data_IF_085261034414
#
_entry.id   IF_085261034414
#
_cell.length_a   1.000
_cell.length_b   1.000
_cell.length_c   1.000
_cell.angle_alpha   90.00
_cell.angle_beta   90.00
_cell.angle_gamma   90.00
#
_symmetry.space_group_name_H-M   'P 1'
#
loop_
_entity.id
_entity.type
_entity.pdbx_description
1 polymer ?
#
# COMPACT_ATOMS: atom_id res chain seq x y z
N UNK A 1 -8.48 0.94 7.89
CA UNK A 1 -9.87 1.29 6.69
C UNK A 1 -10.95 1.91 7.59
N UNK A 2 -11.14 1.82 8.61
CA UNK A 2 -12.29 2.93 9.10
C UNK A 2 -11.69 4.35 9.75
N UNK A 3 -11.94 5.20 9.78
CA UNK A 3 -11.34 6.55 10.77
C UNK A 3 -11.56 6.64 12.42
N UNK A 4 -10.99 6.89 13.30
CA UNK A 4 -11.22 7.22 14.94
C UNK A 4 -12.31 8.02 14.69
N UNK A 5 -13.15 8.79 13.85
CA UNK A 5 -14.40 9.66 14.20
C UNK A 5 -15.50 8.57 13.78
N UNK A 6 -15.42 7.68 13.21
CA UNK A 6 -16.44 7.28 12.74
C UNK A 6 -16.84 5.70 13.69
N UNK A 7 -15.32 5.15 14.22
CA UNK A 7 -15.51 4.60 15.65
C UNK A 7 -15.92 5.49 16.65
N UNK A 8 -15.34 6.56 17.20
CA UNK A 8 -16.13 7.47 17.90
C UNK A 8 -17.71 7.15 17.88
N UNK A 9 -18.47 8.03 16.86
CA UNK A 9 -19.51 7.95 16.54
C UNK A 9 -20.09 6.74 16.59
N UNK A 10 -19.61 5.59 15.99
CA UNK A 10 -20.69 4.02 16.45
C UNK A 10 -20.39 3.78 18.05
N UNK A 11 -19.56 4.30 18.52
CA UNK A 11 -19.15 3.50 19.83
C UNK A 11 -19.65 4.70 20.82
N UNK A 12 -20.00 5.93 20.87
CA UNK A 12 -21.09 6.70 21.49
C UNK A 12 -22.32 5.98 21.08
N UNK A 13 -22.63 6.27 20.19
CA UNK A 13 -24.18 5.42 19.82
C UNK A 13 -24.46 4.20 20.62
N UNK A 14 -23.55 3.17 20.59
CA UNK A 14 -23.87 1.78 20.84
C UNK A 14 -23.70 1.84 22.47
N UNK A 15 -23.32 2.78 23.20
CA UNK A 15 -22.76 2.57 24.61
C UNK A 15 -24.36 3.43 25.66
N UNK A 16 -24.85 4.68 24.44
CA UNK A 16 -26.13 5.04 25.12
C UNK A 16 -27.44 4.08 24.51
N UNK A 17 -27.25 3.77 23.25
CA UNK A 17 -28.48 2.30 23.31
C UNK A 17 -28.42 1.23 24.81
N UNK A 18 -27.10 0.20 24.99
CA UNK A 18 -27.28 0.01 26.11
C UNK A 18 -27.11 0.94 27.14
N UNK A 19 -26.89 2.16 27.30
CA UNK A 19 -27.26 2.80 28.75
C UNK A 19 -28.89 2.77 29.01
N UNK A 20 -29.85 2.73 28.17
CA UNK A 20 -30.86 2.17 28.29
C UNK A 20 -31.71 0.91 28.56
N UNK A 21 -30.46 -0.33 28.72
CA UNK A 21 -31.03 -1.24 29.35
C UNK A 21 -30.16 -1.87 30.13
N UNK A 22 -29.05 -0.78 30.67
CA UNK A 22 -28.15 -1.37 32.00
C UNK A 22 -29.00 -1.00 33.08
N UNK A 23 -28.91 -1.15 34.60
CA UNK A 23 -29.31 -0.92 35.42
C UNK A 23 -28.41 0.04 36.23
N UNK A 24 -28.23 1.54 36.73
CA UNK A 24 -27.52 2.46 37.02
C UNK A 24 -26.75 3.27 35.45
N UNK A 25 -28.25 3.29 34.54
CA UNK A 25 -27.49 3.99 33.35
C UNK A 25 -26.45 5.18 33.25
N UNK A 26 -27.01 6.19 34.39
CA UNK A 26 -25.49 7.43 34.27
C UNK A 26 -24.41 6.35 34.54
N UNK A 27 -24.30 6.19 35.77
CA UNK A 27 -22.78 5.55 36.05
C UNK A 27 -22.24 4.88 35.05
N UNK A 28 -23.01 3.40 34.15
CA UNK A 28 -22.79 2.59 32.85
C UNK A 28 -21.89 3.80 31.78
N UNK A 29 -22.62 4.56 31.56
CA UNK A 29 -22.49 5.37 30.29
C UNK A 29 -21.38 6.28 31.04
N UNK A 30 -21.02 7.03 31.72
CA UNK A 30 -19.79 7.54 32.33
C UNK A 30 -18.31 6.93 32.17
N UNK A 31 -18.82 5.90 32.79
CA UNK A 31 -17.35 4.85 32.09
C UNK A 31 -17.18 4.37 31.36
N UNK A 32 -18.30 3.87 30.35
CA UNK A 32 -18.03 3.51 29.04
C UNK A 32 -17.21 4.65 28.26
N UNK A 33 -17.64 5.84 28.46
CA UNK A 33 -17.48 6.78 27.71
C UNK A 33 -15.64 7.43 28.03
N UNK A 34 -15.15 7.54 29.15
CA UNK A 34 -14.34 8.06 29.13
C UNK A 34 -13.05 6.73 29.26
N UNK A 35 -13.32 5.52 29.27
CA UNK A 35 -12.88 4.43 28.92
C UNK A 35 -12.61 4.54 27.37
N UNK A 36 -13.95 4.09 27.12
CA UNK A 36 -13.81 4.26 25.30
C UNK A 36 -13.09 5.06 24.66
N UNK A 37 -12.30 6.51 25.22
CA UNK A 37 -12.11 7.29 24.72
C UNK A 37 -10.63 6.93 24.94
N UNK A 38 -10.62 6.67 26.08
CA UNK A 38 -9.41 6.54 26.46
C UNK A 38 -8.63 5.40 25.23
N UNK A 39 -9.68 4.20 25.12
CA UNK A 39 -9.26 2.96 24.13
C UNK A 39 -8.78 2.98 22.96
N UNK A 40 -10.10 4.20 22.50
CA UNK A 40 -9.67 4.79 20.90
C UNK A 40 -8.63 5.62 20.53
N UNK A 41 -8.03 6.24 21.55
CA UNK A 41 -6.71 7.04 21.48
C UNK A 41 -5.70 6.15 21.80
N UNK A 42 -5.46 5.25 22.58
CA UNK A 42 -4.44 4.13 22.40
C UNK A 42 -4.44 3.45 21.39
N UNK A 43 -5.19 3.46 20.52
CA UNK A 43 -5.03 2.36 19.22
C UNK A 43 -5.22 3.47 18.13
N UNK A 44 -4.85 4.58 18.34
CA UNK A 44 -4.42 5.92 17.40
C UNK A 44 -3.33 5.44 16.87
N UNK A 45 -2.94 4.80 15.84
CA UNK A 45 -1.71 4.36 14.70
C UNK A 45 -1.21 2.67 15.22
N UNK A 46 -2.09 2.14 15.47
CA UNK A 46 -1.81 0.86 16.01
C UNK A 46 -1.11 0.06 14.96
N UNK A 47 0.28 -0.36 14.68
CA UNK A 47 1.54 -0.79 14.33
C UNK A 47 2.07 -1.27 14.51
N UNK A 48 1.80 -2.01 15.65
CA UNK A 48 2.44 -3.15 16.53
C UNK A 48 1.72 -3.90 17.48
N UNK A 49 1.28 -5.59 17.16
CA UNK A 49 0.39 -6.20 18.15
C UNK A 49 0.64 -6.08 19.66
N UNK A 50 1.86 -5.94 20.14
CA UNK A 50 2.24 -5.42 21.47
C UNK A 50 0.94 -4.20 21.73
N UNK A 51 0.85 -2.69 21.15
CA UNK A 51 -0.26 -1.92 21.42
C UNK A 51 -1.68 -2.90 22.22
N UNK A 52 -2.11 -3.68 21.56
CA UNK A 52 -3.35 -4.22 22.09
C UNK A 52 -3.13 -4.90 23.88
N UNK A 53 -1.97 -5.46 23.76
CA UNK A 53 -1.47 -5.54 25.32
C UNK A 53 -1.50 -4.23 26.50
N UNK A 54 -0.71 -3.14 25.46
CA UNK A 54 -0.50 -1.94 26.75
C UNK A 54 -2.04 -1.57 26.29
N UNK A 55 -2.74 -1.20 25.26
CA UNK A 55 -4.02 -0.78 25.49
C UNK A 55 -4.92 -1.71 26.35
N UNK A 56 -4.95 -3.08 26.62
CA UNK A 56 -5.61 -3.61 27.69
C UNK A 56 -5.53 -3.11 29.23
N UNK A 57 -4.10 -3.22 29.50
CA UNK A 57 -3.72 -2.53 30.74
C UNK A 57 -4.40 -1.08 31.18
N UNK A 58 -4.23 -0.02 29.80
CA UNK A 58 -4.93 0.98 30.15
C UNK A 58 -6.21 0.97 30.33
N UNK A 59 -6.80 0.43 29.29
CA UNK A 59 -8.45 0.18 30.32
C UNK A 59 -8.55 -0.58 31.49
N UNK A 60 -7.44 -1.47 31.35
CA UNK A 60 -7.99 -2.00 33.15
C UNK A 60 -7.67 -0.49 34.11
N UNK A 61 -6.65 0.18 33.69
CA UNK A 61 -6.34 1.15 34.83
C UNK A 61 -7.73 2.13 35.41
N UNK A 62 -8.25 2.07 33.40
CA UNK A 62 -9.06 3.46 33.53
C UNK A 62 -10.61 3.14 34.11
N UNK A 63 -10.79 1.85 33.98
CA UNK A 63 -12.24 1.18 34.62
C UNK A 63 -12.24 1.29 36.16
N UNK A 64 -10.72 0.89 36.81
CA UNK A 64 -10.55 1.04 38.06
C UNK A 64 -10.41 2.02 39.10
N UNK A 65 -9.51 3.22 38.45
CA UNK A 65 -9.55 4.73 38.18
C UNK A 65 -11.11 4.87 38.82
N UNK A 66 -11.76 5.17 37.39
CA UNK A 66 -13.23 5.60 37.50
C UNK A 66 -14.05 5.24 38.31
N UNK A 67 -14.12 3.96 38.68
CA UNK A 67 -14.90 2.89 39.46
C UNK A 67 -14.61 3.43 40.88
N UNK A 68 -13.50 3.19 41.36
CA UNK A 68 -12.96 3.52 42.48
C UNK A 68 -13.72 5.20 42.96
N UNK A 69 -13.16 6.22 42.17
CA UNK A 69 -13.62 7.82 41.83
C UNK A 69 -14.98 7.49 42.16
N UNK A 70 -16.15 6.91 41.56
CA UNK A 70 -17.53 7.16 41.57
C UNK A 70 -17.85 6.66 43.10
N UNK A 71 -17.17 5.53 43.40
CA UNK A 71 -17.73 5.33 44.59
C UNK A 71 -17.24 6.05 45.73
N UNK A 72 -16.09 6.77 45.78
CA UNK A 72 -16.15 7.68 47.15
C UNK A 72 -16.75 9.33 47.13
N UNK A 73 -17.18 9.46 45.54
CA UNK A 73 -17.82 10.46 45.37
C UNK A 73 -18.97 10.50 46.15
N UNK A 74 -19.71 9.24 45.97
CA UNK A 74 -21.35 8.72 46.34
C UNK A 74 -21.13 7.90 47.54
N UNK A 75 -20.19 7.70 48.40
CA UNK A 75 -20.34 6.86 49.63
C UNK A 75 -19.44 7.52 50.47
N UNK A 76 -18.35 8.17 50.31
CA UNK A 76 -17.75 9.14 51.13
C UNK A 76 -16.22 7.95 51.53
N UNK A 77 -16.35 6.70 51.60
CA UNK A 77 -15.16 5.49 51.81
C UNK A 77 -14.88 4.76 50.93
N UNK A 78 -13.94 3.74 51.06
CA UNK A 78 -13.70 2.40 50.45
C UNK A 78 -14.91 1.42 50.67
N UNK A 79 -16.01 1.39 51.62
CA UNK A 79 -16.43 0.39 52.42
C UNK A 79 -17.68 -0.48 51.35
N UNK A 80 -18.32 0.49 50.51
CA UNK A 80 -18.78 -0.46 49.19
C UNK A 80 -18.23 -0.41 47.59
N UNK A 81 -16.53 -0.51 47.92
CA UNK A 81 -16.32 -1.30 46.55
C UNK A 81 -16.25 -2.61 46.14
N UNK A 82 -17.03 -3.45 45.39
CA UNK A 82 -16.85 -4.81 45.05
C UNK A 82 -15.90 -5.08 44.22
N UNK A 83 -14.93 -5.38 44.89
CA UNK A 83 -13.72 -5.80 44.39
C UNK A 83 -14.01 -6.91 43.16
N UNK A 84 -15.16 -7.95 43.24
CA UNK A 84 -16.11 -8.52 41.62
C UNK A 84 -15.62 -7.52 40.18
N UNK A 85 -15.71 -6.30 40.76
CA UNK A 85 -16.32 -5.16 39.69
C UNK A 85 -14.77 -5.12 38.62
N UNK A 86 -13.61 -5.37 39.94
CA UNK A 86 -12.22 -5.46 39.02
C UNK A 86 -11.91 -6.73 38.60
N UNK A 87 -12.34 -7.75 39.04
CA UNK A 87 -12.13 -8.98 38.26
C UNK A 87 -13.03 -8.55 36.81
N UNK A 88 -14.48 -8.21 37.14
CA UNK A 88 -14.76 -7.80 35.34
C UNK A 88 -14.26 -7.29 34.60
N UNK A 89 -13.50 -5.87 34.91
CA UNK A 89 -13.05 -4.94 34.31
C UNK A 89 -11.31 -5.98 33.51
N UNK A 90 -10.75 -6.62 34.70
CA UNK A 90 -9.95 -7.34 33.78
C UNK A 90 -10.51 -8.46 33.01
N UNK A 91 -11.24 -9.35 33.26
CA UNK A 91 -12.12 -9.65 32.12
C UNK A 91 -12.22 -8.75 30.69
N UNK A 92 -12.58 -7.95 31.17
CA UNK A 92 -13.34 -6.68 29.97
C UNK A 92 -11.81 -6.21 28.98
N UNK A 93 -10.90 -6.25 30.10
CA UNK A 93 -9.62 -5.90 29.46
C UNK A 93 -9.35 -7.20 28.64
N UNK A 94 -8.85 -8.40 28.86
CA UNK A 94 -8.59 -8.97 28.70
C UNK A 94 -9.11 -9.72 26.96
N UNK A 95 -10.50 -9.24 26.97
CA UNK A 95 -11.62 -9.14 25.59
C UNK A 95 -11.44 -8.49 24.74
N UNK A 96 -10.72 -7.46 25.08
CA UNK A 96 -9.84 -6.26 23.94
C UNK A 96 -8.83 -7.25 23.26
N UNK A 97 -7.75 -8.23 24.03
CA UNK A 97 -7.27 -9.30 22.78
C UNK A 97 -7.60 -9.55 22.02
N UNK A 98 -9.09 -10.16 22.22
CA UNK A 98 -9.82 -10.88 20.99
C UNK A 98 -10.13 -10.08 19.64
N UNK A 99 -9.83 -8.45 19.73
CA UNK A 99 -10.12 -7.71 18.58
C UNK A 99 -9.03 -7.89 17.66
N UNK A 100 -7.98 -8.70 17.88
CA UNK A 100 -7.02 -8.92 16.95
C UNK A 100 -7.64 -9.60 16.19
N UNK A 101 -7.76 -11.67 16.50
CA UNK A 101 -8.68 -12.88 15.47
C UNK A 101 -9.66 -11.91 15.31
N UNK A 102 -10.60 -10.44 15.74
CA UNK A 102 -12.06 -10.31 15.07
C UNK A 102 -11.40 -9.23 14.20
N UNK A 103 -10.38 -8.74 13.94
CA UNK A 103 -10.14 -7.93 12.78
C UNK A 103 -9.86 -8.71 11.36
N UNK A 104 -9.06 -9.95 11.53
CA UNK A 104 -8.30 -10.90 10.86
C UNK A 104 -9.78 -11.33 9.67
N UNK A 105 -10.75 -11.53 11.02
CA UNK A 105 -12.11 -12.30 10.42
C UNK A 105 -12.99 -11.12 9.47
N UNK A 106 -12.72 -10.45 9.70
CA UNK A 106 -13.59 -9.02 9.07
C UNK A 106 -12.62 -8.50 8.03
N UNK A 107 -11.47 -8.52 7.83
CA UNK A 107 -10.66 -8.43 6.31
C UNK A 107 -11.18 -9.46 5.77
N UNK A 108 -10.82 -10.94 6.41
CA UNK A 108 -11.53 -11.89 4.99
C UNK A 108 -12.90 -12.03 5.06
N UNK A 109 -13.89 -10.82 5.46
CA UNK A 109 -15.45 -11.35 5.55
C UNK A 109 -15.60 -10.17 3.88
N UNK A 110 -14.64 -9.14 4.61
CA UNK A 110 -15.17 -7.54 3.24
C UNK A 110 -13.71 -7.68 2.56
N UNK A 111 -12.80 -8.24 2.45
CA UNK A 111 -11.95 -8.29 1.42
C UNK A 111 -10.75 -7.34 1.86
N UNK A 112 -10.47 -7.00 2.79
CA UNK A 112 -10.24 -5.20 3.30
C UNK A 112 -8.44 -5.67 3.71
N UNK A 113 -7.46 -4.58 3.55
CA UNK A 113 -6.74 -4.59 4.06
C UNK A 113 -6.27 -3.84 5.25
N UNK A 114 -5.73 -3.93 6.71
CA UNK A 114 -5.28 -3.59 7.36
C UNK A 114 -3.72 -3.16 7.49
N UNK A 115 -2.63 -2.33 7.98
CA UNK A 115 -1.75 -1.96 8.48
C UNK A 115 -0.88 -2.93 8.58
N UNK A 116 -1.48 -4.25 9.70
CA UNK A 116 -0.76 -5.10 10.04
C UNK A 116 -0.61 -6.19 9.26
N UNK A 117 -1.46 -6.25 8.52
CA UNK A 117 -1.76 -7.28 6.82
C UNK A 117 -0.55 -6.44 6.06
N UNK A 118 -0.50 -5.16 5.74
CA UNK A 118 0.01 -4.77 4.80
C UNK A 118 1.76 -5.19 5.07
N UNK A 119 2.25 -4.93 6.62
CA UNK A 119 3.66 -5.06 7.19
C UNK A 119 3.93 -6.59 6.80
N UNK A 120 2.84 -7.35 7.00
CA UNK A 120 3.33 -9.27 7.12
C UNK A 120 3.25 -9.26 5.58
N UNK A 121 2.60 -8.65 4.29
CA UNK A 121 2.97 -8.78 3.06
C UNK A 121 4.13 -8.15 2.82
N UNK A 122 4.86 -7.08 3.30
CA UNK A 122 5.58 -6.12 2.92
C UNK A 122 7.24 -7.05 3.41
N UNK A 123 7.04 -7.95 4.29
CA UNK A 123 8.08 -8.56 4.50
C UNK A 123 8.54 -9.22 3.55
N UNK A 124 9.97 -9.34 3.12
CA UNK A 124 10.59 -9.03 2.02
C UNK A 124 10.92 -10.61 2.10
N UNK A 125 10.74 -11.92 3.12
CA UNK A 125 11.06 -12.87 3.71
C UNK A 125 10.22 -13.85 3.23
N UNK A 126 8.48 -13.45 3.06
CA UNK A 126 7.24 -13.71 2.74
C UNK A 126 7.45 -15.29 1.74
N UNK A 127 6.61 -16.16 1.58
CA UNK A 127 7.28 -17.09 0.74
C UNK A 127 7.06 -16.77 -0.74
N UNK A 128 6.30 -15.98 -1.08
CA UNK A 128 6.05 -15.32 -2.68
C UNK A 128 7.04 -14.44 -3.00
N UNK A 129 7.16 -13.31 -2.17
CA UNK A 129 8.26 -12.17 -2.39
C UNK A 129 9.77 -13.00 -2.37
N UNK A 130 10.21 -14.27 -1.71
CA UNK A 130 11.19 -15.22 -1.38
C UNK A 130 11.62 -15.56 -3.27
N UNK A 131 10.80 -16.09 -3.11
CA UNK A 131 10.01 -16.91 -4.52
C UNK A 131 10.65 -15.80 -6.05
N UNK A 132 10.29 -14.89 -5.61
CA UNK A 132 10.44 -13.67 -6.69
C UNK A 132 12.34 -13.22 -6.85
N UNK A 133 12.60 -13.44 -5.51
CA UNK A 133 13.91 -12.51 -5.36
C UNK A 133 14.99 -13.96 -6.02
N UNK A 134 14.29 -15.07 -6.06
CA UNK A 134 15.03 -16.29 -6.11
C UNK A 134 14.97 -16.55 -7.95
N UNK A 135 13.79 -16.63 -8.31
CA UNK A 135 13.58 -16.66 -10.05
C UNK A 135 13.67 -15.68 -10.86
N UNK A 136 13.25 -14.22 -10.44
CA UNK A 136 13.52 -13.14 -10.89
C UNK A 136 14.11 -12.16 -10.27
N UNK A 137 15.91 -11.98 -10.22
CA UNK A 137 16.37 -11.44 -8.91
C UNK A 137 16.49 -9.66 -9.10
N UNK A 138 16.89 -9.55 -10.74
CA UNK A 138 16.71 -7.98 -11.37
C UNK A 138 14.82 -7.31 -11.04
N UNK A 139 14.19 -8.26 -11.72
CA UNK A 139 12.54 -7.72 -11.65
C UNK A 139 12.23 -7.26 -9.67
N UNK A 140 13.01 -8.28 -8.59
CA UNK A 140 12.69 -8.26 -7.23
C UNK A 140 13.60 -6.72 -6.42
N UNK A 141 15.19 -6.76 -7.05
CA UNK A 141 15.70 -5.42 -7.12
C UNK A 141 15.40 -4.12 -7.67
N UNK A 142 14.24 -4.18 -8.85
CA UNK A 142 13.33 -3.27 -9.57
C UNK A 142 12.45 -3.27 -8.47
N UNK A 143 11.23 -4.26 -7.86
CA UNK A 143 10.29 -3.91 -7.60
C UNK A 143 10.72 -3.16 -5.83
N UNK A 144 11.80 -3.23 -5.23
CA UNK A 144 12.43 -2.58 -4.46
C UNK A 144 12.53 -1.64 -4.55
N UNK A 145 12.95 -0.72 -5.37
CA UNK A 145 13.43 0.24 -6.20
C UNK A 145 12.12 1.50 -6.16
N UNK A 146 11.17 0.63 -6.68
CA UNK A 146 9.94 0.95 -7.21
C UNK A 146 8.91 1.38 -6.17
N UNK A 147 9.10 0.52 -4.10
CA UNK A 147 8.07 0.52 -3.53
C UNK A 147 9.10 1.68 -2.81
N UNK A 148 10.46 1.81 -2.39
CA UNK A 148 10.85 3.01 -1.68
C UNK A 148 10.49 4.40 -2.46
N UNK A 149 10.39 4.35 -3.85
CA UNK A 149 10.31 5.41 -4.54
C UNK A 149 8.83 5.99 -4.40
N UNK A 150 7.63 5.04 -4.29
CA UNK A 150 6.57 5.08 -4.24
C UNK A 150 5.85 5.60 -2.87
N UNK A 151 6.97 4.89 -2.07
CA UNK A 151 6.43 5.46 -0.60
C UNK A 151 7.03 6.55 -0.14
N UNK A 152 7.48 7.10 -0.91
CA UNK A 152 8.03 8.69 -0.23
C UNK A 152 7.35 9.46 -0.41
N UNK A 153 6.73 9.03 -2.37
CA UNK A 153 5.81 9.94 -2.94
C UNK A 153 4.79 10.36 -2.40
N UNK A 154 3.95 8.83 -2.27
CA UNK A 154 2.68 8.90 -1.54
C UNK A 154 2.38 9.62 -0.29
N UNK A 155 3.11 9.31 0.71
CA UNK A 155 3.77 9.84 1.72
C UNK A 155 3.52 11.65 1.88
N UNK A 156 3.99 12.34 0.90
CA UNK A 156 4.24 13.64 0.81
C UNK A 156 3.35 14.46 0.45
N UNK A 157 2.59 13.63 -0.61
CA UNK A 157 0.85 13.67 -0.92
C UNK A 157 -0.16 13.24 0.04
N UNK A 158 -0.05 12.73 0.96
CA UNK A 158 -0.82 12.39 2.32
C UNK A 158 -1.71 11.18 2.05
N UNK A 159 -1.19 10.09 0.76
CA UNK A 159 -1.72 8.78 1.02
C UNK A 159 -1.44 7.85 1.90
N UNK A 160 -1.54 6.48 1.59
CA UNK A 160 -1.72 5.50 2.64
C UNK A 160 0.17 5.12 1.73
N UNK A 161 0.92 5.35 2.85
CA UNK A 161 2.50 4.33 2.12
C UNK A 161 2.53 3.16 2.21
N UNK A 162 2.29 2.98 3.39
CA UNK A 162 2.56 1.35 3.48
C UNK A 162 1.61 0.63 2.67
N UNK A 163 0.71 0.77 1.81
CA UNK A 163 -0.24 0.37 1.02
C UNK A 163 0.51 0.83 -0.36
N UNK A 164 1.10 1.59 -0.50
CA UNK A 164 1.73 1.24 -2.10
C UNK A 164 3.10 0.93 -2.17
N UNK A 165 4.24 0.96 -0.99
CA UNK A 165 5.15 0.30 -0.55
C UNK A 165 4.79 -0.91 -1.06
N UNK A 166 3.87 -1.76 -0.18
CA UNK A 166 3.62 -3.49 -0.46
C UNK A 166 2.98 -3.92 -1.82
N UNK A 167 1.80 -2.80 -2.54
CA UNK A 167 1.71 -2.98 -3.75
C UNK A 167 2.67 -2.99 -4.41
N UNK A 168 4.02 -2.11 -4.96
CA UNK A 168 4.98 -1.83 -5.41
C UNK A 168 5.84 -3.17 -5.44
N UNK A 169 5.85 -3.52 -3.82
CA UNK A 169 6.99 -5.44 -4.01
C UNK A 169 6.09 -6.02 -5.03
N UNK A 170 4.87 -6.09 -5.32
CA UNK A 170 3.95 -7.29 -5.93
C UNK A 170 4.05 -6.98 -7.71
N UNK A 171 4.19 -5.74 -8.02
CA UNK A 171 3.20 -5.30 -9.36
C UNK A 171 3.65 -6.12 -10.14
N UNK A 172 4.93 -6.99 -9.85
CA UNK A 172 5.72 -7.23 -11.47
C UNK A 172 6.18 -9.01 -11.18
N UNK A 173 5.03 -9.78 -10.23
CA UNK A 173 5.30 -10.56 -10.03
C UNK A 173 5.10 -11.90 -10.93
N UNK A 174 4.58 -11.31 -11.95
CA UNK A 174 3.86 -12.02 -13.04
C UNK A 174 5.63 -12.43 -14.03
N UNK A 175 5.83 -11.83 -14.00
CA UNK A 175 7.69 -11.92 -14.42
C UNK A 175 8.04 -12.87 -14.26
N UNK A 176 8.11 -13.84 -12.61
CA UNK A 176 8.99 -15.00 -12.51
C UNK A 176 8.36 -16.09 -13.53
N UNK A 177 7.22 -16.17 -14.42
CA UNK A 177 6.46 -16.99 -15.38
C UNK A 177 7.79 -16.95 -16.46
N UNK A 178 8.43 -16.36 -17.08
CA UNK A 178 9.32 -16.43 -17.79
C UNK A 178 10.54 -15.31 -17.73
N UNK A 179 11.31 -15.45 -16.63
CA UNK A 179 12.05 -14.30 -16.04
C UNK A 179 12.81 -13.84 -17.43
N UNK A 180 13.87 -14.42 -18.12
CA UNK A 180 14.73 -14.19 -18.95
C UNK A 180 13.95 -13.31 -20.26
N UNK A 181 13.04 -13.07 -20.36
CA UNK A 181 12.71 -11.67 -21.81
C UNK A 181 12.15 -10.55 -20.79
N UNK A 182 12.60 -10.40 -19.28
CA UNK A 182 12.80 -8.95 -19.08
C UNK A 182 14.23 -8.85 -18.89
N UNK A 183 14.93 -7.30 -19.20
CA UNK A 183 16.01 -7.10 -19.39
C UNK A 183 16.71 -7.09 -18.11
N UNK A 184 16.10 -6.70 -16.99
CA UNK A 184 16.55 -6.74 -15.78
C UNK A 184 17.21 -8.02 -15.59
N UNK A 185 16.32 -9.07 -15.72
CA UNK A 185 16.77 -10.12 -15.44
C UNK A 185 17.88 -10.96 -16.34
N UNK A 186 18.37 -10.21 -17.67
CA UNK A 186 19.36 -10.53 -18.63
C UNK A 186 20.76 -10.89 -17.87
N UNK A 187 21.23 -12.04 -17.58
CA UNK A 187 22.40 -11.73 -17.53
C UNK A 187 23.78 -12.17 -18.54
N UNK A 188 23.61 -12.68 -19.23
CA UNK A 188 24.28 -13.21 -20.58
C UNK A 188 24.17 -12.07 -21.89
N UNK A 189 23.79 -11.50 -21.89
CA UNK A 189 23.97 -10.63 -23.20
C UNK A 189 23.28 -11.08 -24.03
N UNK A 190 22.03 -12.37 -23.84
CA UNK A 190 21.49 -12.79 -25.17
C UNK A 190 20.34 -12.78 -24.44
N UNK A 191 19.37 -11.84 -26.01
CA UNK A 191 17.95 -10.95 -25.52
C UNK A 191 17.28 -11.88 -26.31
N UNK A 192 16.34 -12.86 -25.92
CA UNK A 192 15.42 -13.63 -26.46
C UNK A 192 14.43 -13.40 -27.23
N UNK A 193 14.39 -11.75 -27.16
CA UNK A 193 13.05 -10.76 -28.07
C UNK A 193 13.72 -11.07 -29.68
N UNK A 194 15.31 -11.18 -29.71
CA UNK A 194 15.98 -11.01 -31.06
C UNK A 194 15.81 -12.39 -32.05
N UNK A 195 14.64 -13.32 -31.45
CA UNK A 195 14.53 -14.60 -32.35
C UNK A 195 12.64 -14.18 -32.88
N UNK A 196 12.05 -13.45 -31.66
CA UNK A 196 10.90 -12.88 -31.94
C UNK A 196 10.33 -11.78 -32.91
N UNK A 197 8.93 -12.31 -33.62
CA UNK A 197 8.54 -11.13 -33.77
C UNK A 197 8.01 -10.05 -32.73
N UNK A 198 7.82 -8.98 -33.21
CA UNK A 198 7.51 -7.55 -32.27
C UNK A 198 6.44 -8.25 -31.97
N UNK A 199 5.64 -8.33 -32.38
CA UNK A 199 4.03 -8.68 -31.49
C UNK A 199 4.25 -9.84 -30.65
N UNK A 200 4.79 -10.69 -31.00
CA UNK A 200 5.08 -12.07 -30.00
C UNK A 200 6.03 -11.37 -28.69
N UNK A 201 6.75 -11.12 -28.83
CA UNK A 201 7.66 -9.79 -27.55
C UNK A 201 6.64 -9.18 -27.18
N UNK A 202 5.96 -8.39 -27.73
CA UNK A 202 4.67 -7.56 -26.86
C UNK A 202 4.24 -8.34 -26.16
N UNK A 203 3.60 -9.30 -26.79
CA UNK A 203 2.34 -10.24 -25.87
C UNK A 203 3.28 -10.70 -25.03
N UNK A 204 4.30 -11.51 -24.71
CA UNK A 204 5.03 -11.67 -23.74
C UNK A 204 5.15 -10.59 -22.65
N UNK A 205 5.65 -9.34 -22.68
CA UNK A 205 5.70 -7.92 -22.39
C UNK A 205 4.32 -8.37 -21.28
N UNK A 206 3.34 -8.16 -21.92
CA UNK A 206 2.12 -7.77 -21.79
C UNK A 206 1.44 -8.78 -20.54
N UNK A 207 1.60 -9.98 -21.17
CA UNK A 207 0.93 -10.79 -20.25
C UNK A 207 1.45 -11.18 -19.14
N UNK A 208 2.54 -10.41 -18.42
CA UNK A 208 3.21 -10.76 -17.32
C UNK A 208 2.17 -10.17 -16.02
N UNK A 209 0.94 -8.84 -16.52
CA UNK A 209 0.15 -8.40 -16.04
C UNK A 209 -1.05 -9.59 -15.51
N UNK A 210 -1.60 -10.33 -16.40
CA UNK A 210 -2.61 -11.24 -16.13
C UNK A 210 -1.55 -12.33 -15.44
N UNK A 211 -0.73 -13.26 -15.74
CA UNK A 211 0.16 -14.14 -15.16
C UNK A 211 0.67 -13.55 -13.39
N UNK A 212 0.58 -12.33 -13.56
CA UNK A 212 1.00 -11.55 -11.84
C UNK A 212 -0.49 -11.78 -11.36
N UNK A 213 -1.84 -11.25 -11.70
CA UNK A 213 -2.85 -11.62 -10.87
C UNK A 213 -3.23 -13.03 -10.77
N UNK A 214 -3.09 -14.06 -11.81
CA UNK A 214 -3.42 -15.06 -11.31
C UNK A 214 -2.67 -16.03 -10.32
N UNK A 215 -0.83 -15.35 -10.24
CA UNK A 215 -0.17 -15.43 -9.36
C UNK A 215 -0.37 -15.23 -7.66
N UNK A 216 -1.11 -14.15 -8.04
CA UNK A 216 -1.23 -13.23 -6.48
C UNK A 216 -2.62 -13.92 -6.56
N UNK A 217 -3.99 -14.18 -6.86
CA UNK A 217 -4.57 -14.92 -6.51
C UNK A 217 -4.77 -16.04 -5.37
N UNK A 218 -4.05 -16.83 -6.49
CA UNK A 218 -3.35 -18.23 -5.94
C UNK A 218 -3.00 -18.19 -4.99
N UNK A 219 -1.81 -17.66 -4.35
CA UNK A 219 -1.30 -16.64 -3.10
C UNK A 219 -2.19 -16.18 -2.21
N UNK A 220 -3.96 -16.15 -2.47
CA UNK A 220 -4.57 -15.06 -1.95
C UNK A 220 -4.31 -13.66 -1.24
N UNK A 221 -3.58 -13.29 -1.45
CA UNK A 221 -2.92 -12.12 -1.82
C UNK A 221 -4.69 -11.33 -1.80
N UNK A 222 -4.64 -10.11 -1.21
CA UNK A 222 -6.03 -8.77 -1.08
C UNK A 222 -5.76 -8.61 -2.57
N UNK A 223 -7.40 -8.61 -3.00
CA UNK A 223 -7.66 -7.44 -3.95
C UNK A 223 -7.03 -6.11 -4.24
N UNK A 224 -6.59 -5.58 -3.11
CA UNK A 224 -6.46 -3.97 -3.07
C UNK A 224 -5.02 -4.31 -3.42
N UNK A 225 -3.96 -5.22 -2.92
CA UNK A 225 -2.87 -5.57 -3.96
C UNK A 225 -2.28 -6.19 -4.99
N UNK A 226 -3.49 -6.94 -5.38
CA UNK A 226 -3.84 -7.65 -6.82
C UNK A 226 -3.88 -6.32 -7.94
N UNK A 227 -4.67 -5.22 -7.36
CA UNK A 227 -5.06 -3.71 -8.26
C UNK A 227 -3.16 -3.36 -8.57
N UNK A 228 -2.71 -2.93 -7.85
CA UNK A 228 -1.23 -2.82 -7.97
C UNK A 228 -0.78 -3.35 -9.63
N UNK A 229 -0.87 -4.68 -9.35
CA UNK A 229 -0.47 -5.62 -10.75
C UNK A 229 -1.36 -5.37 -12.09
N UNK A 230 -2.77 -4.83 -11.61
CA UNK A 230 -3.70 -4.77 -12.71
C UNK A 230 -3.58 -3.22 -13.25
N UNK A 231 -2.93 -2.30 -12.64
CA UNK A 231 -3.11 -0.86 -13.02
C UNK A 231 -1.55 -0.32 -13.24
N UNK A 232 -0.57 -1.29 -12.74
CA UNK A 232 0.87 -0.22 -12.93
C UNK A 232 1.01 0.11 -14.72
N UNK A 233 0.98 -0.48 -15.20
CA UNK A 233 0.99 0.10 -17.05
C UNK A 233 -0.61 0.57 -17.28
N UNK A 234 -1.62 0.58 -16.85
CA UNK A 234 -2.59 0.93 -17.24
C UNK A 234 -3.00 1.04 -18.67
N UNK A 235 -3.63 1.46 -19.78
CA UNK A 235 -3.60 1.26 -21.05
C UNK A 235 -2.51 1.64 -22.16
N UNK A 236 -1.52 1.64 -21.57
CA UNK A 236 0.11 1.94 -22.02
C UNK A 236 0.62 1.21 -23.27
N UNK A 237 1.10 1.42 -23.89
CA UNK A 237 1.26 0.56 -24.69
C UNK A 237 3.31 -0.15 -24.40
N UNK A 238 3.39 -1.40 -24.94
CA UNK A 238 4.67 -2.38 -25.29
C UNK A 238 5.35 -1.13 -26.06
N UNK A 239 5.58 0.09 -26.25
CA UNK A 239 5.91 0.86 -26.92
C UNK A 239 7.24 1.00 -27.67
N UNK A 240 8.02 0.29 -27.13
CA UNK A 240 9.58 -0.17 -27.89
C UNK A 240 9.18 -0.82 -29.23
N UNK A 241 8.13 -2.24 -28.88
CA UNK A 241 7.87 -3.15 -30.23
C UNK A 241 6.71 -2.67 -31.01
N UNK A 242 5.95 -2.03 -30.52
CA UNK A 242 5.35 -1.28 -31.57
C UNK A 242 5.55 0.07 -32.30
N UNK A 243 6.57 0.77 -31.81
CA UNK A 243 7.25 1.28 -32.63
C UNK A 243 8.50 1.02 -33.98
N UNK A 244 8.65 -0.23 -33.50
CA UNK A 244 9.33 -0.74 -33.81
C UNK A 244 8.90 -1.75 -35.01
N UNK A 245 7.94 -2.22 -34.98
CA UNK A 245 7.02 -2.99 -35.77
C UNK A 245 6.23 -2.00 -37.01
N UNK A 246 5.52 -0.56 -36.58
CA UNK A 246 5.67 0.14 -37.65
C UNK A 246 6.54 0.68 -38.43
N UNK A 247 7.82 0.89 -37.83
CA UNK A 247 8.83 0.83 -38.66
C UNK A 247 9.31 0.41 -39.86
N UNK A 248 9.44 -1.52 -39.59
CA UNK A 248 9.66 -2.22 -40.39
C UNK A 248 8.89 -2.54 -41.15
N UNK A 249 7.46 -2.06 -40.76
CA UNK A 249 6.81 -2.59 -41.77
C UNK A 249 5.92 -1.62 -41.90
N UNK A 250 6.10 -0.07 -42.70
CA UNK A 250 5.21 1.22 -42.94
C UNK A 250 4.04 1.33 -43.33
N UNK A 251 3.87 0.02 -44.41
CA UNK A 251 2.61 0.40 -45.23
C UNK A 251 1.63 -0.95 -44.63
N UNK A 252 2.00 -1.40 -43.66
CA UNK A 252 0.89 -2.41 -42.88
C UNK A 252 0.59 -1.80 -41.79
N UNK A 253 -1.27 -2.12 -41.35
CA UNK A 253 -1.98 -1.03 -40.46
C UNK A 253 -1.91 -2.04 -39.44
N UNK A 254 -0.82 -1.82 -38.60
CA UNK A 254 -0.59 -2.65 -37.37
C UNK A 254 -1.96 -2.44 -36.35
N UNK A 255 -1.97 -3.10 -35.97
CA UNK A 255 -3.47 -3.35 -34.97
C UNK A 255 -2.95 -2.88 -33.24
N UNK A 256 -2.73 -1.76 -32.86
CA UNK A 256 -2.57 -0.98 -31.67
C UNK A 256 -2.79 -1.88 -30.96
N UNK A 257 -4.34 -2.87 -30.66
CA UNK A 257 -4.23 -3.71 -29.65
C UNK A 257 -3.29 -4.27 -29.33
N UNK A 258 -2.61 -5.05 -29.65
CA UNK A 258 -2.15 -6.22 -29.74
C UNK A 258 -0.62 -5.43 -28.74
N UNK A 259 -0.64 -3.75 -29.41
CA UNK A 259 0.81 -3.76 -28.29
C UNK A 259 0.21 -3.00 -26.93
N UNK A 260 -0.85 -2.84 -26.39
CA UNK A 260 -1.67 -2.16 -25.50
C UNK A 260 -1.40 -3.26 -24.30
N UNK A 261 -1.57 -2.65 -23.13
CA UNK A 261 -2.14 -3.25 -21.55
C UNK A 261 -3.58 -3.14 -21.63
N UNK A 262 -4.29 -4.41 -20.92
CA UNK A 262 -5.39 -4.40 -21.42
C UNK A 262 -5.72 -3.06 -20.44
N UNK A 263 -5.23 -2.32 -19.53
CA UNK A 263 -5.80 -1.75 -17.96
C UNK A 263 -6.66 -2.58 -16.83
N UNK A 264 -7.21 -1.69 -15.98
CA UNK A 264 -7.49 -0.43 -16.12
C UNK A 264 -6.50 0.44 -15.92
N UNK A 265 -7.30 1.69 -16.15
CA UNK A 265 -6.30 2.80 -15.64
C UNK A 265 -6.19 2.93 -14.40
N UNK A 266 -4.88 3.66 -12.91
CA UNK A 266 -4.69 3.50 -12.03
C UNK A 266 -6.54 4.65 -11.65
N UNK A 267 -6.30 4.08 -10.31
CA UNK A 267 -8.32 4.57 -9.78
C UNK A 267 -7.57 5.36 -8.63
N UNK A 268 -6.48 4.98 -7.66
CA UNK A 268 -5.85 5.35 -6.42
C UNK A 268 -4.98 6.57 -6.56
N UNK A 269 -4.82 7.53 -5.86
CA UNK A 269 -3.13 8.11 -5.79
C UNK A 269 -2.04 7.31 -5.70
N UNK A 270 -2.31 5.97 -5.04
CA UNK A 270 -1.56 4.77 -4.71
C UNK A 270 -1.01 4.01 -5.74
N UNK A 271 -1.98 3.75 -6.69
CA UNK A 271 -1.99 2.95 -7.88
C UNK A 271 -1.26 4.22 -8.95
N UNK A 272 -1.60 5.08 -9.07
CA UNK A 272 -0.82 6.47 -9.86
C UNK A 272 0.77 6.15 -9.33
N UNK A 273 0.53 6.81 -8.42
CA UNK A 273 2.33 6.80 -7.91
C UNK A 273 2.64 5.92 -7.95
N UNK A 274 2.67 4.07 -8.49
CA UNK A 274 3.23 3.03 -8.48
C UNK A 274 3.74 3.11 -9.96
N UNK A 275 2.89 3.36 -10.90
CA UNK A 275 2.62 3.64 -12.48
C UNK A 275 3.78 4.75 -12.36
N UNK A 276 4.05 5.66 -11.69
CA UNK A 276 5.14 6.88 -11.84
C UNK A 276 6.34 6.55 -11.61
N UNK A 277 6.50 5.81 -10.41
CA UNK A 277 7.21 5.41 -9.91
C UNK A 277 8.34 3.86 -10.61
N UNK A 278 7.55 3.34 -11.48
CA UNK A 278 7.97 2.35 -12.13
C UNK A 278 8.16 2.56 -13.38
N UNK A 279 7.51 3.56 -14.03
CA UNK A 279 7.96 4.20 -15.66
C UNK A 279 9.54 4.90 -15.28
N UNK A 280 9.45 5.86 -13.99
CA UNK A 280 10.65 6.90 -14.22
C UNK A 280 11.79 5.98 -13.44
N UNK A 281 11.87 4.51 -12.49
CA UNK A 281 12.55 3.67 -12.20
C UNK A 281 13.18 2.99 -13.59
N UNK A 282 12.54 1.99 -14.21
CA UNK A 282 12.73 1.07 -15.65
C UNK A 282 13.68 1.88 -16.35
N UNK A 283 12.99 3.19 -16.54
CA UNK A 283 13.81 3.91 -17.59
C UNK A 283 15.02 5.27 -17.53
N UNK A 284 15.06 5.10 -15.80
CA UNK A 284 16.34 5.93 -15.47
C UNK A 284 17.70 4.55 -15.58
N UNK A 285 17.34 3.60 -15.27
CA UNK A 285 18.26 2.24 -16.13
C UNK A 285 19.14 2.14 -17.52
N UNK A 286 18.26 2.85 -18.64
CA UNK A 286 18.57 3.32 -19.80
C UNK A 286 19.20 4.47 -19.67
N UNK A 287 19.60 5.25 -18.98
CA UNK A 287 20.66 6.75 -18.76
C UNK A 287 21.76 6.32 -18.99
N UNK A 288 22.41 6.53 -20.55
CA UNK A 288 23.88 6.74 -20.84
C UNK A 288 24.74 7.78 -19.69
N UNK A 289 24.01 8.95 -19.60
CA UNK A 289 24.75 9.93 -18.42
C UNK A 289 24.01 10.18 -17.51
N UNK A 290 24.41 10.23 -16.12
CA UNK A 290 23.42 10.21 -15.34
C UNK A 290 23.66 11.73 -14.15
N UNK A 291 23.07 12.58 -14.41
CA UNK A 291 23.18 14.13 -14.04
C UNK A 291 21.83 14.72 -13.61
N UNK A 292 21.77 15.83 -13.08
CA UNK A 292 20.52 16.70 -12.42
C UNK A 292 19.60 16.54 -14.17
N UNK A 293 20.16 17.17 -15.27
CA UNK A 293 19.63 17.45 -16.16
C UNK A 293 18.97 16.33 -16.68
N UNK A 294 20.09 15.24 -16.97
CA UNK A 294 18.78 13.85 -17.89
C UNK A 294 18.01 13.73 -16.95
N UNK A 295 18.23 13.83 -15.46
CA UNK A 295 17.04 12.94 -14.74
C UNK A 295 16.19 13.83 -14.71
N UNK A 296 15.96 15.15 -14.57
CA UNK A 296 15.00 16.15 -14.83
C UNK A 296 13.56 15.84 -15.74
N UNK A 297 14.65 16.00 -17.24
CA UNK A 297 14.41 15.72 -18.24
C UNK A 297 13.70 14.32 -18.68
N UNK A 298 13.65 13.37 -17.74
CA UNK A 298 13.63 11.84 -17.68
C UNK A 298 12.12 11.63 -17.01
N UNK A 299 12.27 12.42 -15.85
CA UNK A 299 11.14 12.43 -15.06
C UNK A 299 9.86 13.35 -15.48
N UNK A 300 10.33 14.51 -15.87
CA UNK A 300 8.93 15.32 -16.43
C UNK A 300 8.20 14.71 -17.90
N UNK A 301 9.37 14.29 -18.68
CA UNK A 301 9.03 13.53 -20.07
C UNK A 301 7.62 12.64 -19.87
N UNK A 302 7.93 11.59 -18.90
CA UNK A 302 7.46 10.06 -18.50
C UNK A 302 6.51 10.73 -17.96
N UNK A 303 6.47 11.54 -16.98
CA UNK A 303 4.97 11.62 -16.39
C UNK A 303 4.14 13.06 -17.21
N UNK A 304 4.55 13.80 -17.94
CA UNK A 304 3.93 14.44 -18.64
C UNK A 304 3.08 13.86 -19.64
N UNK A 305 3.71 12.73 -20.26
CA UNK A 305 3.37 11.38 -21.38
C UNK A 305 1.95 10.79 -20.56
N UNK A 306 2.20 10.58 -19.31
CA UNK A 306 1.27 9.47 -18.45
C UNK A 306 0.22 10.68 -18.97
N UNK A 307 0.00 11.58 -18.15
CA UNK A 307 -0.94 12.68 -17.83
C UNK A 307 -1.70 13.18 -19.02
N UNK A 308 -0.69 13.27 -20.22
CA UNK A 308 -1.46 13.40 -21.73
C UNK A 308 -2.32 12.42 -22.23
N UNK A 309 -2.34 11.46 -22.18
CA UNK A 309 -2.40 10.23 -22.53
C UNK A 309 -4.08 9.73 -21.54
N UNK A 310 -4.01 10.26 -20.48
CA UNK A 310 -4.62 10.33 -19.34
C UNK A 310 -4.79 9.01 -18.32
N UNK A 311 -3.33 8.64 -18.41
CA UNK A 311 -3.82 7.09 -17.27
C UNK A 311 -4.00 7.44 -16.08
N UNK A 312 -4.53 9.19 -15.05
CA UNK A 312 -4.53 9.39 -13.95
C UNK A 312 -5.96 10.07 -14.05
N UNK A 313 -6.74 9.58 -15.39
CA UNK A 313 -8.03 10.58 -15.11
C UNK A 313 -9.07 9.87 -14.36
N UNK A 314 -9.07 8.80 -13.96
CA UNK A 314 -9.89 7.86 -12.74
C UNK A 314 -9.21 8.13 -11.37
N UNK A 315 -8.40 8.59 -11.28
CA UNK A 315 -7.54 9.09 -9.73
C UNK A 315 -7.63 10.66 -9.14
N UNK A 316 -7.60 10.30 -7.92
CA UNK A 316 -7.76 11.69 -6.70
C UNK A 316 -6.98 12.27 -6.87
N UNK A 317 -5.77 12.20 -7.24
CA UNK A 317 -4.70 12.98 -8.00
C UNK A 317 -4.75 14.12 -8.58
N UNK A 318 -4.27 14.92 -7.82
CA UNK A 318 -4.23 16.22 -8.05
C UNK A 318 -2.95 17.08 -9.12
N UNK A 319 -3.07 17.86 -9.87
CA UNK A 319 -1.72 18.30 -10.65
C UNK A 319 -0.99 18.84 -9.74
N UNK A 320 -1.37 19.38 -8.27
CA UNK A 320 -0.18 19.50 -7.10
C UNK A 320 -0.13 18.53 -6.88
N UNK A 321 -0.71 17.39 -6.87
CA UNK A 321 0.48 16.22 -6.28
C UNK A 321 1.48 15.54 -7.04
N UNK A 322 1.06 15.68 -8.40
CA UNK A 322 1.90 15.38 -9.54
C UNK A 322 3.16 16.10 -9.52
N UNK A 323 2.69 17.57 -9.58
CA UNK A 323 4.23 18.22 -9.04
C UNK A 323 4.99 18.12 -7.73
N UNK A 324 4.84 17.37 -7.03
CA UNK A 324 5.10 17.11 -5.73
C UNK A 324 5.92 15.81 -6.03
N UNK A 325 5.75 15.00 -6.52
CA UNK A 325 6.23 13.75 -6.99
C UNK A 325 6.90 13.48 -7.73
N UNK A 326 7.11 14.22 -8.59
CA UNK A 326 8.15 14.51 -10.06
C UNK A 326 9.48 14.93 -8.97
N UNK A 327 8.91 16.48 -8.11
CA UNK A 327 10.23 16.86 -7.24
C UNK A 327 10.88 15.92 -6.21
N UNK A 328 10.07 15.04 -6.04
CA UNK A 328 10.27 13.77 -5.17
C UNK A 328 11.11 12.91 -5.53
N UNK A 329 10.54 12.01 -6.71
CA UNK A 329 11.32 11.02 -7.78
C UNK A 329 12.95 11.67 -8.44
N UNK A 330 13.13 13.16 -8.80
CA UNK A 330 14.10 13.09 -9.48
C UNK A 330 15.27 13.52 -7.82
N UNK A 331 14.78 14.07 -6.88
CA UNK A 331 15.57 13.79 -5.74
C UNK A 331 16.26 12.52 -5.27
N UNK A 332 14.95 11.61 -5.39
CA UNK A 332 15.47 10.26 -4.95
C UNK A 332 16.15 8.94 -5.49
N UNK A 333 16.15 9.14 -7.05
CA UNK A 333 17.01 8.87 -8.46
C UNK A 333 18.49 9.80 -8.10
N UNK A 334 18.62 10.77 -8.36
CA UNK A 334 19.62 11.45 -7.89
C UNK A 334 20.58 11.05 -6.99
N UNK A 335 19.95 10.61 -5.50
CA UNK A 335 20.27 9.58 -4.44
C UNK A 335 20.78 8.48 -4.68
N UNK A 336 20.10 7.47 -5.58
CA UNK A 336 20.24 6.32 -5.92
C UNK A 336 21.67 6.39 -6.62
N UNK A 337 21.63 7.29 -7.78
CA UNK A 337 22.51 7.27 -8.68
C UNK A 337 24.30 8.16 -8.02
N UNK A 338 23.88 8.44 -6.84
CA UNK A 338 25.03 9.41 -6.23
C UNK A 338 25.35 10.49 -6.95
N UNK A 339 24.78 11.53 -6.96
CA UNK A 339 24.51 12.70 -7.71
C UNK A 339 25.28 13.42 -6.36
N UNK A 340 26.13 14.47 -6.81
CA UNK A 340 26.85 15.31 -5.94
C UNK A 340 25.96 16.29 -6.52
N UNK A 341 25.16 17.22 -5.63
CA UNK A 341 24.55 18.54 -5.64
C UNK A 341 25.71 19.32 -5.39
N UNK A 342 26.52 19.82 -7.19
CA UNK A 342 27.61 21.05 -6.66
C UNK A 342 27.02 22.18 -6.15
N UNK A 343 27.49 22.99 -4.98
CA UNK A 343 26.75 24.25 -4.81
C UNK A 343 27.27 25.32 -5.46
N UNK A 344 26.43 25.63 -6.56
CA UNK A 344 27.58 26.81 -7.39
C UNK A 344 28.47 28.04 -5.99
N UNK A 345 29.19 28.06 -6.95
CA UNK A 345 29.90 29.23 -6.00
C UNK A 345 29.52 30.78 -5.91
#
# INVERSE_FOLDING_TARGET
FFDTRLALYVYLITIILIGFLVPNSFQFIFMQFISGIITIFSIVNLQKRAQFLFTSVVVFISYSAIYTGLNLIQEGSFSGIRTINYAMFAGSAVLILFAYPLIFLLEKIFGLVTDVTLMELSDTNSKLLHELSMRAPGTFQHSLQVANLAEESIYEIGGDALLARTGALYHDIGKMGQPMYFVENQVTGVNPHDELTYEESARIIINHVIDGIEMAKKNKLPEQIIDFIRTHHGTRKAEYFYIMQKKDNPDENVDERRFTYPGPIPYSKETSVVMMADSVEAASRSLKIIDEETINDLVENIINKQLEIGQFSNSDITLRDITKIKKILKRKLMTIYHIRIEYPK
#
